data_IF_495759277374
#
_entry.id   IF_495759277374
#
_cell.length_a   1.000
_cell.length_b   1.000
_cell.length_c   1.000
_cell.angle_alpha   90.00
_cell.angle_beta   90.00
_cell.angle_gamma   90.00
#
_symmetry.space_group_name_H-M   'P 1'
#
loop_
_entity.id
_entity.type
_entity.pdbx_description
1 polymer ?
#
# COMPACT_ATOMS: atom_id res chain seq x y z
N UNK A 1 14.23 -14.26 -59.94
CA UNK A 1 13.46 -15.58 -60.10
C UNK A 1 11.94 -14.75 -59.46
N UNK A 2 11.01 -14.11 -60.72
CA UNK A 2 9.68 -13.58 -60.07
C UNK A 2 8.69 -14.90 -60.28
N UNK A 3 7.48 -14.22 -59.69
CA UNK A 3 6.10 -14.48 -60.09
C UNK A 3 5.56 -13.78 -59.23
N UNK A 4 4.77 -12.79 -60.01
CA UNK A 4 3.45 -11.90 -58.93
C UNK A 4 2.42 -12.25 -59.94
N UNK A 5 0.88 -12.43 -59.09
CA UNK A 5 -0.39 -12.22 -59.41
C UNK A 5 -0.99 -11.54 -58.59
N UNK A 6 -1.65 -9.93 -58.46
CA UNK A 6 -2.51 -9.55 -59.67
C UNK A 6 -4.12 -9.70 -59.18
N UNK A 7 -4.40 -8.62 -58.79
CA UNK A 7 -5.83 -8.14 -58.54
C UNK A 7 -7.03 -8.71 -58.80
N UNK A 8 -8.62 -8.19 -58.27
CA UNK A 8 -8.52 -6.90 -58.56
C UNK A 8 -9.37 -5.50 -57.62
N UNK A 9 -9.16 -4.56 -57.57
CA UNK A 9 -9.82 -3.28 -57.89
C UNK A 9 -11.50 -3.49 -57.67
N UNK A 10 -11.80 -2.41 -57.14
CA UNK A 10 -13.16 -2.12 -56.94
C UNK A 10 -13.00 -0.23 -56.82
N UNK A 11 -13.29 0.51 -58.33
CA UNK A 11 -13.65 1.45 -58.17
C UNK A 11 -14.75 1.75 -57.84
N UNK A 12 -15.95 2.51 -56.82
CA UNK A 12 -15.59 3.97 -56.70
C UNK A 12 -17.62 4.79 -57.40
N UNK A 13 -17.76 5.74 -56.57
CA UNK A 13 -18.68 6.47 -57.29
C UNK A 13 -18.93 7.34 -56.04
N UNK A 14 -18.82 8.69 -56.80
CA UNK A 14 -19.39 10.15 -55.59
C UNK A 14 -20.29 10.58 -56.86
N UNK A 15 -21.29 11.18 -55.92
CA UNK A 15 -22.15 12.00 -56.46
C UNK A 15 -22.27 13.14 -55.89
N UNK A 16 -22.55 14.34 -56.42
CA UNK A 16 -22.58 15.71 -56.32
C UNK A 16 -23.50 16.52 -55.22
N UNK A 17 -23.57 17.64 -54.70
CA UNK A 17 -24.75 18.39 -54.03
C UNK A 17 -25.68 19.06 -55.46
N UNK A 18 -27.09 19.48 -54.99
CA UNK A 18 -27.04 21.14 -54.78
C UNK A 18 -27.69 21.58 -53.77
N UNK A 19 -27.59 22.61 -53.47
CA UNK A 19 -28.55 24.18 -53.52
C UNK A 19 -30.13 24.36 -52.69
N UNK A 20 -29.98 25.33 -51.81
CA UNK A 20 -31.11 26.33 -51.63
C UNK A 20 -32.62 26.71 -51.06
N UNK A 21 -32.12 27.23 -49.47
CA UNK A 21 -33.35 28.38 -49.60
C UNK A 21 -34.72 28.21 -49.83
N UNK A 22 -35.19 28.77 -48.47
CA UNK A 22 -36.48 29.92 -48.32
C UNK A 22 -36.79 29.88 -46.99
N UNK A 23 -37.03 31.49 -46.94
CA UNK A 23 -37.65 31.91 -46.00
C UNK A 23 -38.83 31.85 -45.31
N UNK A 24 -39.23 31.82 -43.77
CA UNK A 24 -40.40 32.20 -43.37
C UNK A 24 -40.32 33.13 -41.82
N UNK A 25 -40.36 34.62 -42.23
CA UNK A 25 -40.51 35.07 -40.74
C UNK A 25 -42.39 35.50 -40.96
N UNK A 26 -42.67 35.40 -39.45
CA UNK A 26 -43.89 35.89 -39.21
C UNK A 26 -43.38 35.78 -37.44
N UNK A 27 -43.41 36.53 -36.65
CA UNK A 27 -44.26 38.06 -36.63
C UNK A 27 -45.07 37.70 -35.12
N UNK A 28 -44.51 37.44 -34.09
CA UNK A 28 -45.39 37.48 -32.75
C UNK A 28 -45.11 38.67 -32.20
N UNK A 29 -45.95 39.52 -31.68
CA UNK A 29 -46.09 40.86 -31.04
C UNK A 29 -45.57 40.80 -29.69
N UNK A 30 -44.78 41.24 -28.95
CA UNK A 30 -43.98 41.94 -27.79
C UNK A 30 -45.58 42.59 -27.26
N UNK A 31 -46.49 41.76 -26.23
CA UNK A 31 -47.05 42.95 -25.57
C UNK A 31 -46.57 42.06 -23.73
N UNK A 32 -45.83 43.05 -22.72
CA UNK A 32 -45.99 43.26 -21.63
C UNK A 32 -46.28 42.38 -20.72
N UNK A 33 -45.48 41.81 -19.81
CA UNK A 33 -45.20 41.27 -18.83
C UNK A 33 -44.28 41.35 -18.11
N UNK A 34 -43.49 42.54 -17.92
CA UNK A 34 -42.00 42.30 -17.78
C UNK A 34 -41.89 42.22 -16.12
N UNK A 35 -42.70 42.06 -15.11
CA UNK A 35 -42.27 41.60 -13.68
C UNK A 35 -42.74 40.49 -13.07
N UNK A 36 -42.64 39.38 -13.39
CA UNK A 36 -43.01 38.18 -12.99
C UNK A 36 -41.86 36.94 -13.13
N UNK A 37 -41.19 36.88 -14.61
CA UNK A 37 -40.11 36.49 -14.87
C UNK A 37 -38.71 36.77 -13.77
N UNK A 38 -37.88 38.04 -13.31
CA UNK A 38 -37.16 38.02 -12.55
C UNK A 38 -37.19 38.14 -11.33
N UNK A 39 -38.50 37.58 -10.41
CA UNK A 39 -38.18 36.86 -9.26
C UNK A 39 -38.58 35.48 -9.01
N UNK A 40 -38.79 34.76 -10.33
CA UNK A 40 -38.54 33.37 -10.64
C UNK A 40 -37.01 32.54 -10.42
N UNK A 41 -36.39 33.54 -11.26
CA UNK A 41 -34.96 33.49 -11.53
C UNK A 41 -34.18 33.68 -10.55
N UNK A 42 -34.38 34.50 -9.53
CA UNK A 42 -33.46 34.95 -8.20
C UNK A 42 -33.77 33.49 -7.23
N UNK A 43 -34.84 32.87 -7.13
CA UNK A 43 -35.42 31.95 -6.24
C UNK A 43 -34.50 30.81 -6.70
N UNK A 44 -34.34 30.51 -7.89
CA UNK A 44 -33.67 28.73 -8.59
C UNK A 44 -32.57 28.65 -8.73
N UNK A 45 -32.07 30.56 -8.43
CA UNK A 45 -30.11 30.14 -8.20
C UNK A 45 -29.62 30.35 -7.14
N UNK A 46 -30.81 30.49 -5.95
CA UNK A 46 -30.30 30.30 -4.30
C UNK A 46 -30.39 28.48 -4.06
N UNK A 47 -31.00 27.98 -4.82
CA UNK A 47 -31.33 26.74 -4.60
C UNK A 47 -29.98 25.32 -5.12
N UNK A 48 -29.11 25.64 -5.54
CA UNK A 48 -28.31 25.10 -6.34
C UNK A 48 -27.05 24.92 -5.42
N UNK A 49 -26.68 25.93 -4.31
CA UNK A 49 -25.65 26.43 -3.84
C UNK A 49 -25.81 25.52 -2.06
N UNK A 50 -26.79 24.74 -2.33
CA UNK A 50 -26.92 23.90 -0.40
C UNK A 50 -26.63 22.54 -0.36
N UNK A 51 -25.37 21.90 -1.34
CA UNK A 51 -25.02 21.02 -1.63
C UNK A 51 -23.36 20.99 -1.61
N UNK A 52 -22.73 21.98 -0.53
CA UNK A 52 -21.66 22.00 -0.49
C UNK A 52 -21.40 21.66 0.82
N UNK A 53 -20.94 20.12 0.19
CA UNK A 53 -20.54 19.09 1.76
C UNK A 53 -19.58 20.02 2.50
N UNK A 54 -20.04 20.37 3.76
CA UNK A 54 -19.07 21.07 4.90
C UNK A 54 -17.66 20.64 5.03
N UNK A 55 -16.72 21.34 5.20
CA UNK A 55 -15.31 20.91 5.54
C UNK A 55 -15.60 19.30 6.22
N UNK A 56 -14.83 18.43 5.60
CA UNK A 56 -14.77 17.22 6.47
C UNK A 56 -14.18 17.75 7.63
N UNK A 57 -14.85 17.35 8.78
CA UNK A 57 -13.91 17.35 9.68
C UNK A 57 -12.50 16.98 10.23
N UNK A 58 -11.90 15.79 8.86
CA UNK A 58 -11.13 14.61 9.20
C UNK A 58 -11.82 13.65 10.29
N UNK A 59 -11.13 12.92 10.24
CA UNK A 59 -10.93 11.99 11.39
C UNK A 59 -10.88 12.75 12.73
N UNK A 60 -11.54 12.61 13.63
CA UNK A 60 -11.41 13.16 15.11
C UNK A 60 -10.02 13.25 15.51
N UNK A 61 -9.41 14.10 15.71
CA UNK A 61 -8.04 13.78 16.57
C UNK A 61 -7.48 14.36 17.35
N UNK A 62 -7.31 13.42 18.29
CA UNK A 62 -7.10 13.61 19.60
C UNK A 62 -6.03 14.66 20.01
N UNK A 63 -6.84 15.71 20.32
CA UNK A 63 -5.96 17.02 20.80
C UNK A 63 -5.51 16.80 21.39
N UNK A 64 -3.89 16.61 21.83
CA UNK A 64 -2.74 16.67 22.34
C UNK A 64 -2.76 17.92 23.47
N UNK A 65 -3.75 17.60 24.56
CA UNK A 65 -3.85 18.48 25.42
C UNK A 65 -3.24 19.47 25.84
N UNK A 66 -3.50 20.73 25.47
CA UNK A 66 -2.80 21.97 25.84
C UNK A 66 -3.59 23.33 24.93
N UNK A 67 -4.13 24.30 25.59
CA UNK A 67 -4.36 25.56 25.65
C UNK A 67 -5.40 25.89 24.78
N UNK A 68 -6.65 26.23 25.61
CA UNK A 68 -7.42 27.32 25.74
C UNK A 68 -8.55 27.74 24.46
N UNK A 69 -9.17 27.29 24.05
CA UNK A 69 -10.47 27.50 23.47
C UNK A 69 -11.76 26.73 23.35
N UNK A 70 -13.02 27.49 23.93
CA UNK A 70 -13.81 27.27 24.70
C UNK A 70 -14.87 26.43 23.65
N UNK A 71 -15.27 24.85 24.05
CA UNK A 71 -16.73 24.04 23.87
C UNK A 71 -16.67 22.91 24.74
N UNK A 72 -17.14 23.27 26.63
CA UNK A 72 -17.23 21.82 27.19
C UNK A 72 -18.23 21.17 26.62
N UNK A 73 -17.25 19.93 26.05
CA UNK A 73 -17.74 18.47 26.15
C UNK A 73 -18.45 17.85 26.78
N UNK A 74 -19.60 17.45 27.80
CA UNK A 74 -20.32 16.57 28.52
C UNK A 74 -18.96 15.94 28.85
N UNK A 75 -19.14 16.30 29.81
CA UNK A 75 -17.60 15.46 30.95
C UNK A 75 -18.28 14.42 30.82
N UNK A 76 -18.45 13.47 29.58
CA UNK A 76 -18.01 12.05 30.63
C UNK A 76 -16.85 11.42 31.89
N UNK A 77 -17.54 11.04 32.73
CA UNK A 77 -16.69 11.00 34.03
C UNK A 77 -15.80 9.58 34.14
N UNK A 78 -15.65 9.08 33.29
CA UNK A 78 -15.09 8.12 33.20
C UNK A 78 -13.28 7.76 32.87
N UNK A 79 -12.84 7.59 33.98
CA UNK A 79 -11.27 7.83 34.06
C UNK A 79 -11.01 6.94 32.79
N UNK A 80 -10.19 7.49 31.79
CA UNK A 80 -9.37 5.96 31.08
C UNK A 80 -9.34 4.95 31.57
N UNK A 81 -9.77 4.14 30.68
CA UNK A 81 -9.85 2.82 30.56
C UNK A 81 -7.91 2.50 31.00
N UNK A 82 -7.55 2.07 32.07
CA UNK A 82 -6.07 1.57 32.47
C UNK A 82 -5.60 0.61 30.69
N UNK A 83 -4.39 1.16 30.55
CA UNK A 83 -3.96 0.51 29.51
C UNK A 83 -3.69 -1.12 29.78
N UNK A 84 -3.69 -2.21 28.37
CA UNK A 84 -3.76 -3.56 29.34
C UNK A 84 -1.99 -3.77 29.84
N UNK A 85 -1.88 -4.64 31.00
CA UNK A 85 -0.67 -4.86 31.28
C UNK A 85 0.32 -6.05 30.29
N UNK A 86 1.17 -5.36 30.01
CA UNK A 86 2.11 -6.07 29.15
C UNK A 86 2.48 -7.62 30.00
N UNK A 87 2.18 -8.09 28.73
CA UNK A 87 2.67 -9.59 29.70
C UNK A 87 3.48 -10.76 28.43
N UNK A 88 4.02 -11.80 28.77
CA UNK A 88 4.64 -12.47 28.21
C UNK A 88 3.96 -13.67 27.31
N UNK A 89 4.04 -14.04 26.15
CA UNK A 89 2.95 -14.77 25.53
C UNK A 89 2.23 -16.49 26.35
N UNK A 90 0.96 -16.62 26.06
CA UNK A 90 0.23 -17.73 26.86
C UNK A 90 0.93 -18.61 26.03
N UNK A 91 1.25 -18.85 24.58
CA UNK A 91 1.55 -19.70 23.46
C UNK A 91 2.62 -18.90 22.90
N UNK A 92 3.82 -20.06 23.07
CA UNK A 92 5.15 -19.66 22.47
C UNK A 92 5.39 -19.81 20.84
N UNK A 93 6.07 -19.62 20.00
CA UNK A 93 6.03 -20.13 18.77
C UNK A 93 7.48 -21.55 18.76
N UNK A 94 7.59 -22.66 18.06
CA UNK A 94 8.73 -23.44 17.40
C UNK A 94 9.56 -22.76 17.44
N UNK A 95 10.05 -21.78 17.98
CA UNK A 95 11.66 -21.49 17.93
C UNK A 95 13.13 -21.97 17.44
N UNK A 96 13.96 -22.06 16.91
CA UNK A 96 14.98 -22.53 16.29
C UNK A 96 15.89 -21.58 16.28
N UNK A 97 17.46 -21.84 16.48
CA UNK A 97 18.17 -21.35 16.43
C UNK A 97 18.79 -21.01 15.15
N UNK A 98 18.99 -19.97 14.41
CA UNK A 98 18.99 -19.43 13.14
C UNK A 98 20.35 -18.67 12.78
N UNK A 99 20.72 -18.13 14.07
CA UNK A 99 22.26 -17.04 13.89
C UNK A 99 22.52 -17.34 12.62
N UNK A 100 23.28 -18.57 12.52
CA UNK A 100 24.26 -18.40 10.99
C UNK A 100 23.58 -18.12 9.46
N UNK A 101 22.31 -18.57 9.55
CA UNK A 101 21.45 -18.48 8.58
C UNK A 101 21.15 -16.88 8.39
N UNK A 102 20.55 -16.32 9.03
CA UNK A 102 20.06 -15.14 9.39
C UNK A 102 21.43 -13.93 9.50
N UNK A 103 22.24 -14.77 9.09
CA UNK A 103 23.78 -13.77 9.03
C UNK A 103 24.50 -13.95 7.81
N UNK A 104 24.15 -15.38 7.29
CA UNK A 104 24.37 -15.42 5.89
C UNK A 104 23.68 -14.30 5.03
N UNK A 105 22.66 -14.60 5.51
CA UNK A 105 20.86 -13.91 4.46
C UNK A 105 21.40 -12.52 4.15
N UNK A 106 21.60 -11.91 4.93
CA UNK A 106 22.32 -10.25 5.28
C UNK A 106 23.50 -10.00 4.68
N UNK A 107 24.71 -11.09 4.52
CA UNK A 107 26.03 -10.53 5.18
C UNK A 107 26.51 -9.76 6.00
N UNK A 108 25.85 -9.83 6.85
CA UNK A 108 26.17 -9.06 8.67
C UNK A 108 26.84 -10.08 9.50
N UNK A 109 27.43 -9.84 10.39
CA UNK A 109 27.39 -10.78 11.45
C UNK A 109 26.48 -10.49 12.70
N UNK A 110 26.04 -12.16 12.75
CA UNK A 110 25.62 -12.29 14.30
C UNK A 110 25.74 -11.36 15.77
N UNK A 111 24.99 -10.54 16.53
CA UNK A 111 25.88 -10.07 17.39
C UNK A 111 26.12 -10.77 18.19
N UNK A 112 27.20 -10.84 18.82
CA UNK A 112 27.63 -11.73 19.92
C UNK A 112 27.06 -11.55 20.85
N UNK A 113 27.33 -13.06 21.55
CA UNK A 113 26.39 -12.87 23.20
C UNK A 113 24.65 -12.69 23.18
N UNK A 114 24.23 -12.88 21.83
CA UNK A 114 23.11 -12.62 22.27
C UNK A 114 22.30 -13.99 21.41
N UNK A 115 21.06 -14.56 21.77
CA UNK A 115 20.48 -15.56 21.24
C UNK A 115 19.43 -14.96 19.82
N UNK A 116 20.20 -15.52 18.23
CA UNK A 116 18.90 -15.68 17.42
C UNK A 116 18.06 -16.78 17.09
N UNK A 117 16.99 -16.54 17.35
CA UNK A 117 16.14 -17.38 16.91
C UNK A 117 14.89 -16.97 15.81
N UNK A 118 14.76 -17.89 14.59
CA UNK A 118 13.50 -17.98 13.37
C UNK A 118 12.37 -19.05 14.06
N UNK A 119 11.59 -18.69 13.43
CA UNK A 119 10.31 -19.46 13.64
C UNK A 119 9.30 -19.00 12.21
N UNK A 120 8.21 -19.96 12.09
CA UNK A 120 7.13 -19.60 11.02
C UNK A 120 6.03 -19.24 12.03
N UNK A 121 5.26 -17.97 11.36
CA UNK A 121 3.47 -18.47 11.58
C UNK A 121 2.98 -17.95 10.43
N UNK A 122 2.25 -18.85 10.76
CA UNK A 122 1.11 -19.36 9.64
C UNK A 122 0.05 -18.18 9.49
N UNK A 123 -0.66 -17.01 8.60
CA UNK A 123 -1.52 -16.08 8.96
C UNK A 123 -2.37 -15.97 7.70
N UNK A 124 -3.61 -15.62 7.97
CA UNK A 124 -4.53 -15.34 6.61
C UNK A 124 -3.81 -14.88 5.61
N UNK A 125 -4.13 -15.44 4.07
CA UNK A 125 -3.96 -14.41 3.01
C UNK A 125 -4.96 -13.30 3.25
N UNK A 126 -6.12 -13.41 3.09
CA UNK A 126 -7.16 -12.42 3.39
C UNK A 126 -7.80 -12.35 4.38
N UNK A 127 -7.59 -11.76 5.59
CA UNK A 127 -7.83 -12.01 7.13
C UNK A 127 -9.55 -11.87 7.13
N UNK A 128 -10.34 -11.21 5.96
CA UNK A 128 -11.67 -11.10 6.26
C UNK A 128 -12.56 -12.46 5.03
N UNK A 129 -11.70 -12.79 4.27
CA UNK A 129 -12.40 -14.28 3.76
C UNK A 129 -11.90 -15.28 3.22
N UNK A 130 -10.28 -15.41 3.38
CA UNK A 130 -9.37 -16.90 2.89
C UNK A 130 -9.60 -17.92 3.80
N UNK A 131 -9.71 -18.61 3.88
CA UNK A 131 -9.20 -20.47 4.50
C UNK A 131 -7.88 -20.40 4.46
N UNK A 132 -7.10 -20.00 2.79
CA UNK A 132 -5.95 -20.18 3.13
C UNK A 132 -4.71 -19.37 3.82
N UNK A 133 -3.60 -19.66 3.93
CA UNK A 133 -2.64 -19.09 4.76
C UNK A 133 -1.40 -19.05 4.01
N UNK A 134 -0.67 -17.53 4.09
CA UNK A 134 0.57 -17.89 4.55
C UNK A 134 1.45 -17.88 5.47
N UNK A 135 2.62 -18.01 4.36
CA UNK A 135 4.17 -18.17 6.26
C UNK A 135 4.88 -17.03 6.28
N UNK A 136 4.84 -16.16 7.44
CA UNK A 136 5.59 -15.19 7.99
C UNK A 136 7.03 -16.10 8.44
N UNK A 137 7.98 -15.12 7.99
CA UNK A 137 9.11 -15.43 8.83
C UNK A 137 9.44 -14.69 9.96
N UNK A 138 9.60 -15.10 10.85
CA UNK A 138 9.76 -14.33 12.47
C UNK A 138 11.43 -14.70 12.54
N UNK A 139 12.15 -13.73 13.73
CA UNK A 139 13.50 -13.23 13.73
C UNK A 139 13.48 -12.78 15.35
N UNK A 140 13.46 -13.37 16.40
CA UNK A 140 13.43 -13.38 17.76
C UNK A 140 14.86 -13.22 17.97
N UNK A 141 15.16 -11.99 18.66
CA UNK A 141 16.43 -11.84 19.76
C UNK A 141 16.45 -11.98 20.91
N UNK A 142 17.30 -12.63 21.85
CA UNK A 142 17.24 -11.99 22.98
C UNK A 142 19.03 -12.31 23.89
N UNK A 143 18.92 -11.46 24.94
CA UNK A 143 20.06 -11.61 25.66
C UNK A 143 20.38 -12.72 27.12
N UNK A 144 21.55 -13.02 27.59
CA UNK A 144 21.67 -13.54 28.05
C UNK A 144 20.71 -13.16 29.62
N UNK A 145 20.60 -11.56 29.65
CA UNK A 145 20.00 -10.87 30.85
C UNK A 145 18.41 -10.39 30.62
N UNK A 146 17.75 -10.78 29.19
CA UNK A 146 16.78 -10.81 29.20
C UNK A 146 15.40 -11.77 30.35
N UNK A 147 14.45 -10.97 31.06
CA UNK A 147 13.62 -11.55 31.95
C UNK A 147 13.22 -12.42 31.04
N UNK A 148 12.73 -13.98 31.52
CA UNK A 148 11.84 -14.75 30.80
C UNK A 148 10.37 -14.21 30.89
N UNK A 149 9.75 -13.65 31.75
CA UNK A 149 8.61 -13.42 31.66
C UNK A 149 8.01 -11.84 31.19
N UNK A 150 9.22 -11.38 30.59
CA UNK A 150 8.92 -10.06 29.74
C UNK A 150 8.36 -9.94 28.51
N UNK A 151 7.46 -9.24 27.91
CA UNK A 151 6.50 -9.16 27.61
C UNK A 151 7.39 -8.67 26.17
N UNK A 152 7.54 -10.02 24.54
CA UNK A 152 8.39 -9.22 23.68
C UNK A 152 7.67 -7.76 23.33
N UNK A 153 8.58 -7.18 22.32
CA UNK A 153 8.88 -6.20 21.69
C UNK A 153 8.87 -6.62 20.01
N UNK A 154 7.33 -6.27 19.46
CA UNK A 154 7.39 -6.90 17.92
C UNK A 154 7.98 -5.64 16.94
N UNK A 155 9.12 -5.44 16.34
CA UNK A 155 9.91 -4.72 15.83
C UNK A 155 9.08 -5.45 13.93
N UNK A 156 8.83 -4.36 13.19
CA UNK A 156 8.28 -4.13 11.86
C UNK A 156 8.99 -2.98 11.37
N UNK A 157 9.57 -3.47 9.80
CA UNK A 157 10.18 -2.34 8.97
C UNK A 157 9.24 -1.84 8.00
N UNK A 158 9.77 -1.53 6.81
CA UNK A 158 8.98 -1.37 5.78
C UNK A 158 8.98 -2.18 4.76
N UNK A 159 8.37 -2.36 3.55
CA UNK A 159 9.14 -3.18 2.08
C UNK A 159 10.08 -3.52 2.23
N UNK A 160 11.35 -2.18 2.28
CA UNK A 160 12.33 -2.00 1.74
C UNK A 160 13.36 -2.47 2.30
N UNK A 161 13.08 -3.18 3.69
CA UNK A 161 13.65 -4.29 4.47
C UNK A 161 13.29 -5.15 5.00
N UNK A 162 13.74 -6.07 5.23
CA UNK A 162 13.29 -7.17 6.05
C UNK A 162 13.57 -6.45 7.97
N UNK A 163 12.26 -6.96 8.37
CA UNK A 163 12.49 -6.82 9.84
C UNK A 163 13.37 -7.53 10.69
N UNK A 164 13.50 -8.77 10.38
CA UNK A 164 15.03 -9.34 10.48
C UNK A 164 16.60 -8.95 10.12
N UNK A 165 16.77 -8.60 9.00
CA UNK A 165 17.79 -7.56 8.82
C UNK A 165 18.09 -6.17 9.89
N UNK A 166 16.52 -5.58 10.45
CA UNK A 166 16.34 -4.32 11.16
C UNK A 166 16.97 -4.74 12.14
N UNK A 167 16.64 -6.15 13.05
CA UNK A 167 17.05 -6.28 14.13
C UNK A 167 18.27 -6.42 14.79
N UNK A 168 18.74 -7.65 13.24
CA UNK A 168 20.53 -7.69 13.68
C UNK A 168 20.95 -6.53 13.73
N UNK A 169 20.99 -4.92 12.55
CA UNK A 169 21.22 -3.63 13.11
C UNK A 169 20.83 -3.08 14.49
N UNK A 170 19.49 -2.91 14.91
CA UNK A 170 19.18 -2.64 15.97
C UNK A 170 20.25 -3.57 17.51
N UNK A 171 20.27 -4.70 17.50
CA UNK A 171 21.02 -5.52 18.64
C UNK A 171 22.45 -5.09 18.30
N UNK A 172 23.05 -5.09 17.35
CA UNK A 172 24.83 -4.40 17.13
C UNK A 172 25.14 -3.12 17.34
N UNK A 173 23.92 -2.23 17.29
CA UNK A 173 23.92 -0.81 17.86
C UNK A 173 23.33 -0.29 19.23
N UNK A 174 22.88 0.80 19.13
CA UNK A 174 22.27 1.10 20.92
C UNK A 174 21.11 0.85 21.04
N UNK A 175 20.13 0.33 20.15
CA UNK A 175 19.25 -0.61 20.63
C UNK A 175 19.78 -1.83 21.28
N UNK A 176 20.51 -2.59 21.38
CA UNK A 176 21.11 -3.27 22.34
C UNK A 176 20.79 -3.76 23.74
N UNK A 177 20.22 -2.55 24.02
CA UNK A 177 19.98 -2.29 25.67
C UNK A 177 18.63 -2.89 25.81
N UNK A 178 17.82 -2.35 24.87
CA UNK A 178 16.14 -3.30 24.77
C UNK A 178 16.51 -4.66 24.95
N UNK A 179 17.49 -5.66 24.40
CA UNK A 179 17.08 -6.72 24.74
C UNK A 179 17.52 -7.46 25.87
N UNK A 180 18.06 -6.52 26.61
CA UNK A 180 18.23 -6.73 28.02
C UNK A 180 16.56 -6.85 29.05
N UNK A 181 15.93 -6.23 28.73
CA UNK A 181 14.58 -5.71 29.19
C UNK A 181 13.55 -6.58 28.46
N UNK A 182 13.74 -6.71 27.04
CA UNK A 182 12.56 -7.64 26.73
C UNK A 182 12.74 -8.02 25.39
N UNK A 183 12.62 -9.79 25.04
CA UNK A 183 12.89 -10.30 23.62
C UNK A 183 12.06 -9.15 22.88
N UNK A 184 13.15 -8.95 21.36
CA UNK A 184 12.37 -8.30 20.33
C UNK A 184 11.73 -9.50 19.51
N UNK A 185 11.08 -9.62 18.93
CA UNK A 185 10.46 -10.23 18.05
C UNK A 185 10.24 -9.82 16.42
N UNK A 186 10.93 -9.85 15.23
CA UNK A 186 11.13 -9.06 14.43
C UNK A 186 10.13 -9.96 13.37
N UNK A 187 9.03 -9.67 12.72
CA UNK A 187 8.00 -9.74 11.88
C UNK A 187 8.54 -9.32 10.58
N UNK A 188 9.08 -10.26 9.79
CA UNK A 188 9.07 -10.05 8.25
C UNK A 188 7.60 -9.89 7.89
N UNK A 189 7.70 -8.48 6.69
CA UNK A 189 6.14 -8.85 5.92
C UNK A 189 5.76 -9.79 4.66
N UNK A 190 4.64 -9.87 4.80
CA UNK A 190 4.02 -10.74 3.30
C UNK A 190 4.98 -10.15 2.83
N UNK A 191 5.27 -11.29 1.83
CA UNK A 191 6.01 -10.78 0.51
C UNK A 191 7.38 -10.25 0.47
N UNK A 192 7.67 -10.02 1.94
CA UNK A 192 9.36 -9.86 1.62
C UNK A 192 10.40 -10.95 1.43
N UNK A 193 11.42 -11.08 1.02
CA UNK A 193 12.11 -12.78 1.08
C UNK A 193 12.39 -13.47 2.54
N UNK A 194 11.13 -14.94 2.91
CA UNK A 194 11.36 -15.81 3.42
C UNK A 194 10.19 -15.47 4.33
N UNK A 195 9.30 -14.61 4.26
CA UNK A 195 8.04 -14.33 4.35
C UNK A 195 6.86 -14.29 3.32
N UNK A 196 6.95 -15.76 2.71
CA UNK A 196 6.36 -16.18 1.12
C UNK A 196 6.46 -14.92 -0.21
N UNK A 197 7.92 -15.23 -0.77
CA UNK A 197 8.02 -14.39 -1.32
C UNK A 197 7.69 -13.85 -2.44
N UNK A 198 7.52 -12.68 -2.47
CA UNK A 198 6.79 -12.06 -3.99
C UNK A 198 7.66 -11.90 -5.36
N UNK A 199 7.71 -12.68 -5.92
CA UNK A 199 8.46 -12.84 -7.32
C UNK A 199 7.88 -13.07 -8.92
N UNK A 200 7.03 -11.49 -9.34
CA UNK A 200 5.86 -11.64 -10.11
C UNK A 200 7.07 -10.65 -11.37
N UNK A 201 8.24 -9.93 -11.30
CA UNK A 201 9.02 -9.44 -11.99
C UNK A 201 9.69 -10.40 -12.65
N UNK A 202 9.75 -9.96 -14.24
CA UNK A 202 10.81 -11.11 -15.02
C UNK A 202 12.47 -10.19 -14.35
N UNK A 203 13.04 -11.23 -15.40
CA UNK A 203 14.64 -11.07 -15.11
C UNK A 203 14.70 -9.92 -15.82
N UNK A 204 14.08 -9.27 -16.65
CA UNK A 204 13.70 -7.74 -17.87
C UNK A 204 13.90 -6.58 -17.12
N UNK A 205 12.41 -6.77 -16.36
CA UNK A 205 12.03 -6.17 -15.73
C UNK A 205 13.03 -5.83 -14.44
N UNK A 206 13.59 -6.71 -13.49
CA UNK A 206 14.91 -6.73 -12.72
C UNK A 206 15.89 -5.86 -12.86
N UNK A 207 16.46 -6.00 -14.14
CA UNK A 207 17.88 -5.41 -14.77
C UNK A 207 16.92 -4.03 -15.16
N UNK A 208 15.78 -3.61 -15.59
CA UNK A 208 15.04 -2.09 -16.10
C UNK A 208 15.15 -1.34 -14.71
N UNK A 209 15.08 -2.08 -13.70
CA UNK A 209 14.93 -1.36 -12.52
C UNK A 209 16.23 -1.47 -11.97
N UNK A 210 17.09 -2.49 -11.55
CA UNK A 210 18.79 -2.06 -10.57
C UNK A 210 19.35 -1.62 -11.67
N UNK A 211 19.31 -1.14 -12.77
CA UNK A 211 20.74 -0.15 -13.45
C UNK A 211 19.68 1.26 -13.92
N UNK A 212 18.45 1.09 -13.38
CA UNK A 212 17.31 2.26 -13.69
C UNK A 212 17.50 2.72 -15.17
N UNK A 213 17.33 2.31 -16.15
CA UNK A 213 17.19 1.99 -17.53
C UNK A 213 18.20 2.44 -18.22
N UNK A 214 19.31 2.74 -17.68
CA UNK A 214 20.49 3.65 -17.75
C UNK A 214 21.02 2.01 -18.33
N UNK A 215 21.14 1.81 -19.81
CA UNK A 215 21.68 0.49 -20.34
C UNK A 215 22.80 1.64 -21.57
N UNK A 216 23.84 1.05 -21.18
CA UNK A 216 25.07 1.56 -22.13
C UNK A 216 24.60 2.13 -23.15
N UNK A 217 24.78 3.74 -23.43
CA UNK A 217 24.29 4.86 -24.54
C UNK A 217 22.63 5.09 -25.12
N UNK A 218 21.67 4.59 -23.68
CA UNK A 218 20.94 4.75 -24.12
C UNK A 218 20.45 6.31 -23.95
N UNK A 219 19.48 6.78 -24.75
CA UNK A 219 18.99 7.92 -24.54
C UNK A 219 17.93 8.47 -23.85
N UNK A 220 17.82 9.72 -23.29
CA UNK A 220 16.61 9.66 -22.09
C UNK A 220 15.48 9.33 -22.31
N UNK A 221 14.95 9.11 -23.57
CA UNK A 221 13.50 8.99 -24.03
C UNK A 221 13.34 7.08 -24.08
N UNK A 222 14.81 6.66 -24.56
CA UNK A 222 14.74 4.89 -24.57
C UNK A 222 14.95 4.50 -23.10
N UNK A 223 15.58 5.42 -21.72
CA UNK A 223 15.33 5.32 -20.46
C UNK A 223 14.09 5.22 -19.82
N UNK A 224 13.22 6.30 -20.43
CA UNK A 224 11.88 6.53 -19.92
C UNK A 224 11.13 5.38 -20.51
N UNK A 225 11.13 5.07 -21.94
CA UNK A 225 10.07 4.16 -22.19
C UNK A 225 10.37 2.45 -21.58
N UNK A 226 11.72 2.18 -21.58
CA UNK A 226 12.40 1.00 -20.35
C UNK A 226 11.53 0.58 -19.29
N UNK A 227 11.87 1.77 -18.09
CA UNK A 227 11.42 1.86 -17.00
C UNK A 227 10.05 1.61 -17.50
N UNK A 228 8.98 2.90 -18.17
CA UNK A 228 7.86 2.80 -17.91
C UNK A 228 7.35 1.18 -18.36
N UNK A 229 8.00 0.62 -19.50
CA UNK A 229 7.67 -0.90 -19.86
C UNK A 229 7.48 -1.55 -18.95
N UNK A 230 8.59 -1.77 -17.77
CA UNK A 230 9.22 -2.37 -17.03
C UNK A 230 8.36 -2.62 -15.72
N UNK A 231 7.71 -1.07 -15.64
CA UNK A 231 6.70 -0.49 -14.62
C UNK A 231 4.92 -1.07 -14.92
N UNK A 232 4.83 -1.06 -16.16
CA UNK A 232 3.10 -1.83 -16.93
C UNK A 232 3.89 -3.20 -16.53
N UNK A 233 4.53 -3.90 -17.45
CA UNK A 233 5.08 -5.25 -17.20
C UNK A 233 4.64 -5.94 -15.80
N UNK A 234 5.36 -5.19 -14.96
CA UNK A 234 5.31 -5.87 -13.38
C UNK A 234 4.07 -5.77 -12.70
N UNK A 235 3.65 -4.35 -12.91
CA UNK A 235 2.20 -3.84 -12.45
C UNK A 235 0.93 -5.25 -13.16
N UNK A 236 1.12 -5.67 -14.56
CA UNK A 236 0.14 -6.46 -15.08
C UNK A 236 0.43 -8.30 -14.25
N UNK A 237 1.66 -8.42 -14.46
CA UNK A 237 2.38 -9.67 -13.92
C UNK A 237 2.13 -9.96 -12.58
N UNK A 238 1.89 -8.67 -11.66
CA UNK A 238 1.99 -8.77 -10.32
C UNK A 238 0.60 -9.32 -10.05
N UNK A 239 -0.65 -8.12 -10.25
CA UNK A 239 -2.10 -8.42 -10.67
C UNK A 239 -2.51 -9.91 -11.03
N UNK A 240 -1.93 -10.41 -11.91
CA UNK A 240 -2.38 -11.77 -12.47
C UNK A 240 -2.17 -12.50 -11.36
N UNK A 241 -0.07 -12.38 -11.02
CA UNK A 241 0.32 -13.85 -10.11
C UNK A 241 -0.46 -13.60 -8.72
N UNK A 242 -0.88 -12.56 -8.27
CA UNK A 242 -1.67 -12.30 -7.07
C UNK A 242 -3.12 -12.55 -7.23
N UNK A 243 -3.91 -13.20 -8.30
CA UNK A 243 -5.19 -13.02 -7.66
C UNK A 243 -5.58 -13.88 -7.40
N UNK A 244 -6.64 -14.16 -6.70
CA UNK A 244 -7.73 -12.94 -6.43
C UNK A 244 -7.06 -11.73 -5.05
N UNK A 245 -6.14 -12.49 -4.21
CA UNK A 245 -5.08 -11.75 -3.66
C UNK A 245 -4.43 -11.05 -3.46
N UNK A 246 -4.60 -10.00 -4.58
CA UNK A 246 -3.54 -8.52 -5.28
C UNK A 246 -3.59 -7.88 -3.81
N UNK A 247 -4.70 -7.40 -3.45
CA UNK A 247 -4.88 -6.43 -2.53
C UNK A 247 -4.74 -7.20 -1.06
N UNK A 248 -3.89 -7.76 -0.90
CA UNK A 248 -3.98 -8.62 0.49
C UNK A 248 -2.37 -8.41 1.15
N UNK A 249 -1.51 -7.63 0.00
CA UNK A 249 -0.09 -7.48 0.00
C UNK A 249 0.19 -6.20 0.57
N UNK A 250 -0.81 -5.97 0.69
CA UNK A 250 -0.80 -4.35 1.44
C UNK A 250 -0.30 -4.02 3.12
N UNK A 251 -0.31 -2.78 3.29
CA UNK A 251 -0.18 -2.48 4.67
C UNK A 251 -1.24 -3.06 5.54
N UNK A 252 -2.40 -3.14 5.48
CA UNK A 252 -3.79 -3.50 6.12
C UNK A 252 -3.36 -4.91 6.76
N UNK A 253 -3.50 -5.64 5.38
CA UNK A 253 -3.10 -6.76 5.69
C UNK A 253 -1.98 -7.02 6.37
N UNK A 254 -0.88 -6.62 6.20
CA UNK A 254 0.20 -7.00 6.76
C UNK A 254 0.28 -6.49 8.28
N UNK A 255 -0.77 -5.33 8.91
CA UNK A 255 -1.30 -5.39 10.35
C UNK A 255 -2.28 -6.29 11.20
N UNK A 256 -2.78 -7.20 10.26
CA UNK A 256 -3.47 -8.34 10.61
C UNK A 256 -2.76 -9.51 10.90
N UNK A 257 -1.51 -9.31 10.27
CA UNK A 257 -0.07 -10.80 10.47
C UNK A 257 -0.16 -10.44 11.92
N UNK A 258 0.09 -8.81 12.45
CA UNK A 258 0.30 -8.92 13.57
C UNK A 258 -0.78 -9.16 15.00
N UNK A 259 -2.03 -8.87 14.44
CA UNK A 259 -2.89 -9.71 15.32
C UNK A 259 -3.29 -11.07 15.54
N UNK A 260 -2.70 -11.99 14.52
CA UNK A 260 -2.41 -13.59 14.58
C UNK A 260 -1.10 -13.70 15.28
N UNK A 261 -0.33 -13.10 15.23
CA UNK A 261 0.81 -12.99 15.98
C UNK A 261 0.13 -12.51 17.85
N UNK A 262 0.00 -11.91 18.03
CA UNK A 262 -0.70 -11.18 19.44
C UNK A 262 -1.63 -12.68 20.15
#
# INVERSE_FOLDING_TARGET
MALARRGPVFRGRSHTAPARARSGRAGRSWRRSGVSVAALVAAVTIGISACAIGPDPGPALVPGGGGNGGQTAPASSSAPAKAPELRAPANDLPWQDCAAKVSGDYGAPAPNGLRVQCATLASPVDPDRSQTTLSLALTRITSPTTPADAAPLVLTSGTDMPSSRALLLLASGAGRSLLDKHPVVAVDRRGIPQSTPLDCLTRADRAAYADNGLTRGASEDRRIGDLASAASDAADACTETLAPDQLAFGVGAAASDLETLR
#
